data_IF_647806440004
#
_entry.id   IF_647806440004
#
_cell.length_a   1.000
_cell.length_b   1.000
_cell.length_c   1.000
_cell.angle_alpha   90.00
_cell.angle_beta   90.00
_cell.angle_gamma   90.00
#
_symmetry.space_group_name_H-M   'P 1'
#
loop_
_entity.id
_entity.type
_entity.pdbx_description
1 polymer ?
#
# COMPACT_ATOMS: atom_id res chain seq x y z
N UNK A 1 13.37 -29.15 -4.51
CA UNK A 1 12.42 -29.98 -4.24
C UNK A 1 11.17 -29.19 -4.91
N UNK A 2 10.77 -29.94 -5.55
CA UNK A 2 9.17 -29.54 -5.52
C UNK A 2 7.72 -29.81 -4.48
N UNK A 3 7.62 -28.95 -4.11
CA UNK A 3 6.30 -29.57 -3.15
C UNK A 3 5.15 -28.91 -3.30
N UNK A 4 4.25 -30.16 -3.57
CA UNK A 4 2.67 -29.87 -4.08
C UNK A 4 1.53 -30.31 -3.39
N UNK A 5 0.41 -29.63 -2.47
CA UNK A 5 -0.57 -30.09 -1.60
C UNK A 5 -1.55 -29.65 -1.76
N UNK A 6 -1.99 -31.05 -1.71
CA UNK A 6 -3.80 -30.94 -2.20
C UNK A 6 -4.26 -31.33 -1.48
N UNK A 7 -5.49 -30.38 -1.08
CA UNK A 7 -6.16 -30.32 0.22
C UNK A 7 -5.20 -29.91 1.89
N UNK A 8 -4.88 -30.58 2.74
CA UNK A 8 -4.66 -30.02 4.17
C UNK A 8 -2.94 -30.76 4.29
N UNK A 9 -2.02 -30.20 4.25
CA UNK A 9 -0.34 -30.30 4.13
C UNK A 9 0.17 -29.13 5.32
N UNK A 10 1.57 -29.44 5.43
CA UNK A 10 2.55 -29.07 6.31
C UNK A 10 3.59 -29.27 5.40
N UNK A 11 4.76 -27.78 5.16
CA UNK A 11 5.77 -27.47 4.96
C UNK A 11 6.66 -27.43 6.23
N UNK A 12 8.02 -28.07 6.42
CA UNK A 12 8.90 -27.71 7.00
C UNK A 12 9.65 -26.93 6.60
N UNK A 13 10.42 -26.17 7.75
CA UNK A 13 11.61 -25.41 6.97
C UNK A 13 12.39 -26.10 6.40
N UNK A 14 13.21 -24.69 5.43
CA UNK A 14 13.87 -25.77 4.48
C UNK A 14 13.82 -24.89 3.10
N UNK A 15 14.59 -25.50 1.92
CA UNK A 15 15.17 -24.85 0.77
C UNK A 15 14.23 -25.63 -0.33
N UNK A 16 13.12 -24.88 -1.16
CA UNK A 16 12.39 -25.55 -2.02
C UNK A 16 12.67 -25.08 -3.58
N UNK A 17 12.05 -25.25 -4.76
CA UNK A 17 12.10 -24.60 -5.90
C UNK A 17 11.06 -24.29 -5.79
N UNK A 18 9.86 -25.06 -5.79
CA UNK A 18 8.44 -24.69 -5.85
C UNK A 18 8.01 -25.29 -4.89
N UNK A 19 7.09 -24.42 -4.11
CA UNK A 19 5.67 -24.85 -3.01
C UNK A 19 4.10 -23.94 -3.43
N UNK A 20 3.66 -24.97 -4.14
CA UNK A 20 2.59 -25.14 -4.28
C UNK A 20 0.87 -25.68 -3.82
N UNK A 21 -0.01 -25.18 -3.94
CA UNK A 21 -1.30 -26.22 -3.11
C UNK A 21 -2.32 -25.49 -3.28
N UNK A 22 -3.58 -26.41 -3.08
CA UNK A 22 -4.79 -25.85 -3.40
C UNK A 22 -5.57 -26.07 -1.77
N UNK A 23 -6.06 -25.36 -1.12
CA UNK A 23 -6.65 -25.78 0.06
C UNK A 23 -5.92 -25.16 1.48
N UNK A 24 -5.59 -26.29 2.44
CA UNK A 24 -4.64 -25.35 3.89
C UNK A 24 -3.06 -25.55 3.56
N UNK A 25 -2.39 -25.12 3.81
CA UNK A 25 -0.97 -24.91 3.61
C UNK A 25 -0.22 -24.40 5.18
N UNK A 26 0.19 -25.23 6.04
CA UNK A 26 1.06 -24.64 6.77
C UNK A 26 2.30 -24.81 6.69
N UNK A 27 3.35 -23.55 6.70
CA UNK A 27 4.91 -23.23 6.87
C UNK A 27 5.33 -23.47 8.03
N UNK A 28 6.67 -24.00 8.62
CA UNK A 28 6.94 -24.02 9.72
C UNK A 28 8.24 -23.30 9.72
N UNK A 29 8.58 -22.28 10.49
CA UNK A 29 10.08 -21.62 10.27
C UNK A 29 10.26 -20.97 9.11
N UNK A 30 11.66 -20.87 8.81
CA UNK A 30 12.15 -20.45 7.94
C UNK A 30 11.79 -21.18 5.93
N UNK A 31 11.07 -20.70 5.62
CA UNK A 31 11.11 -21.59 3.99
C UNK A 31 11.13 -20.38 3.18
N UNK A 32 12.63 -20.66 2.52
CA UNK A 32 13.45 -20.23 0.71
C UNK A 32 12.81 -21.20 -0.32
N UNK A 33 12.05 -20.19 -1.23
CA UNK A 33 11.70 -21.24 -2.48
C UNK A 33 12.26 -20.37 -3.56
N UNK A 34 12.25 -21.10 -4.57
CA UNK A 34 11.75 -19.89 -6.17
C UNK A 34 10.48 -19.79 -6.38
N UNK A 35 9.75 -20.25 -5.86
CA UNK A 35 8.68 -19.71 -6.32
C UNK A 35 7.15 -20.53 -5.28
N UNK A 36 6.31 -19.38 -4.65
CA UNK A 36 5.26 -20.47 -3.94
C UNK A 36 4.02 -19.56 -4.85
N UNK A 37 2.99 -20.17 -4.30
CA UNK A 37 1.94 -20.65 -5.05
C UNK A 37 0.56 -21.17 -4.35
N UNK A 38 0.03 -20.00 -3.28
CA UNK A 38 -1.43 -21.14 -2.66
C UNK A 38 -2.82 -20.42 -3.37
N UNK A 39 -3.83 -21.47 -3.58
CA UNK A 39 -4.59 -21.13 -3.85
C UNK A 39 -5.77 -21.85 -2.18
N UNK A 40 -6.69 -20.78 -1.25
CA UNK A 40 -7.39 -21.00 -0.33
C UNK A 40 -6.67 -20.97 0.89
N UNK A 41 -5.90 -21.12 1.96
CA UNK A 41 -5.53 -21.11 3.40
C UNK A 41 -4.28 -21.49 2.97
N UNK A 42 -3.47 -20.08 3.21
CA UNK A 42 -1.93 -20.19 3.72
C UNK A 42 -1.39 -19.92 5.26
N UNK A 43 -0.66 -20.42 5.89
CA UNK A 43 -0.08 -19.73 6.77
C UNK A 43 0.93 -19.87 7.35
N UNK A 44 2.03 -19.36 8.32
CA UNK A 44 3.42 -19.44 8.46
C UNK A 44 4.42 -18.41 9.01
N UNK A 45 5.55 -18.61 9.21
CA UNK A 45 6.03 -17.69 9.74
C UNK A 45 7.16 -16.80 8.80
N UNK A 46 8.02 -16.69 8.49
CA UNK A 46 8.96 -16.36 7.27
C UNK A 46 8.86 -17.05 5.66
N UNK A 47 8.92 -16.14 4.88
CA UNK A 47 9.18 -17.27 3.45
C UNK A 47 9.73 -16.11 2.91
N UNK A 48 10.68 -16.11 1.97
CA UNK A 48 11.23 -15.52 1.29
C UNK A 48 11.11 -16.64 -0.62
N UNK A 49 11.11 -16.22 -1.78
CA UNK A 49 11.20 -16.13 -2.77
C UNK A 49 11.92 -15.59 -3.68
N UNK A 50 12.27 -16.31 -4.36
CA UNK A 50 13.31 -15.56 -5.55
C UNK A 50 12.91 -15.20 -6.48
N UNK A 51 12.11 -15.62 -7.10
CA UNK A 51 10.52 -14.84 -8.05
C UNK A 51 9.56 -14.78 -7.10
N UNK A 52 8.28 -15.36 -7.38
CA UNK A 52 7.35 -14.97 -7.17
C UNK A 52 6.24 -15.47 -5.69
N UNK A 53 5.72 -14.88 -5.34
CA UNK A 53 5.10 -15.48 -3.86
C UNK A 53 3.41 -14.92 -4.71
N UNK A 54 2.39 -15.99 -4.73
CA UNK A 54 0.98 -15.70 -4.88
C UNK A 54 0.16 -16.48 -4.68
N UNK A 55 -0.47 -15.43 -3.82
CA UNK A 55 -1.65 -16.66 -2.72
C UNK A 55 -3.14 -15.84 -2.98
N UNK A 56 -4.16 -16.90 -3.31
CA UNK A 56 -5.41 -16.39 -3.44
C UNK A 56 -6.15 -17.00 -2.58
N UNK A 57 -7.07 -16.26 -1.79
CA UNK A 57 -7.76 -16.32 -0.78
C UNK A 57 -7.28 -15.94 0.84
N UNK A 58 -6.90 -16.94 1.99
CA UNK A 58 -6.48 -16.40 2.93
C UNK A 58 -4.95 -16.52 3.43
N UNK A 59 -4.09 -15.65 3.68
CA UNK A 59 -2.71 -15.88 4.02
C UNK A 59 -2.77 -15.16 4.73
N UNK A 60 -1.61 -15.39 5.80
CA UNK A 60 -1.36 -14.77 7.41
C UNK A 60 0.26 -15.63 7.57
N UNK A 61 1.24 -14.47 7.73
CA UNK A 61 2.22 -14.63 7.87
C UNK A 61 3.15 -13.99 9.16
N UNK A 62 3.10 -14.21 10.13
CA UNK A 62 3.84 -14.05 11.63
C UNK A 62 5.16 -13.91 11.11
N UNK A 63 5.79 -13.75 10.36
CA UNK A 63 7.25 -13.12 9.96
C UNK A 63 7.10 -12.47 9.21
N UNK A 64 8.32 -12.11 8.19
CA UNK A 64 8.56 -11.28 7.02
C UNK A 64 8.21 -12.27 5.60
N UNK A 65 7.65 -11.34 4.63
CA UNK A 65 7.33 -12.21 3.19
C UNK A 65 8.38 -11.46 2.48
N UNK A 66 9.09 -12.19 1.85
CA UNK A 66 9.99 -11.42 0.38
C UNK A 66 9.73 -12.24 -0.96
N UNK A 67 10.05 -11.26 -1.82
CA UNK A 67 9.89 -11.81 -3.29
C UNK A 67 10.83 -10.95 -4.18
N UNK A 68 10.43 -11.62 -5.39
CA UNK A 68 11.00 -10.48 -6.49
C UNK A 68 9.21 -10.06 -6.97
N UNK A 69 8.33 -10.67 -6.79
CA UNK A 69 6.78 -10.39 -6.95
C UNK A 69 5.70 -10.93 -6.10
N UNK A 70 5.15 -10.44 -5.57
CA UNK A 70 3.87 -10.36 -4.56
C UNK A 70 2.75 -10.33 -5.00
N UNK A 71 1.82 -10.93 -4.88
CA UNK A 71 0.46 -11.16 -5.68
C UNK A 71 -0.67 -11.57 -4.61
N UNK A 72 -1.07 -10.85 -3.99
CA UNK A 72 -2.06 -11.74 -2.77
C UNK A 72 -3.88 -10.83 -3.45
N UNK A 73 -4.67 -12.07 -3.61
CA UNK A 73 -6.03 -11.93 -3.79
C UNK A 73 -6.59 -12.25 -2.72
N UNK A 74 -7.54 -11.67 -2.06
CA UNK A 74 -8.30 -11.76 -0.97
C UNK A 74 -8.29 -11.42 0.42
N UNK A 75 -7.77 -12.44 1.41
CA UNK A 75 -7.21 -11.53 2.81
C UNK A 75 -5.47 -11.72 2.67
N UNK A 76 -5.03 -10.42 3.38
CA UNK A 76 -3.66 -11.19 3.04
C UNK A 76 -3.06 -10.41 4.59
N UNK A 77 -2.36 -11.08 5.51
CA UNK A 77 -1.68 -10.43 7.20
C UNK A 77 -0.21 -11.18 6.92
N UNK A 78 0.53 -9.84 6.88
CA UNK A 78 1.87 -10.14 7.86
C UNK A 78 2.08 -9.17 8.50
N UNK A 79 2.72 -9.87 9.66
CA UNK A 79 3.34 -9.33 11.27
C UNK A 79 4.87 -8.95 10.59
N UNK A 80 5.55 -9.19 10.15
CA UNK A 80 6.63 -8.20 9.65
C UNK A 80 6.66 -7.82 8.56
N UNK A 81 7.97 -7.62 7.90
CA UNK A 81 7.83 -6.52 6.79
C UNK A 81 7.29 -7.22 5.59
N UNK A 82 6.84 -6.48 4.24
CA UNK A 82 6.53 -6.49 3.12
C UNK A 82 7.51 -6.65 2.35
N UNK A 83 8.77 -7.22 1.69
CA UNK A 83 9.43 -6.86 0.07
C UNK A 83 9.39 -7.36 -1.14
N UNK A 84 9.13 -6.68 -1.88
CA UNK A 84 9.57 -7.38 -3.27
C UNK A 84 10.35 -6.11 -3.68
N UNK A 85 11.23 -7.16 -4.72
CA UNK A 85 12.20 -6.20 -5.58
C UNK A 85 11.54 -5.45 -6.58
N UNK A 86 10.48 -5.90 -7.24
CA UNK A 86 9.94 -5.46 -8.45
C UNK A 86 8.35 -5.03 -8.28
N UNK A 87 7.32 -6.05 -7.68
CA UNK A 87 5.98 -5.68 -7.72
C UNK A 87 5.10 -5.86 -6.47
N UNK A 88 4.00 -5.29 -6.05
CA UNK A 88 2.98 -5.74 -5.11
C UNK A 88 2.11 -5.41 -5.38
N UNK A 89 0.99 -6.50 -5.07
CA UNK A 89 -0.14 -6.49 -5.68
C UNK A 89 -1.45 -6.55 -5.35
N UNK A 90 -2.24 -6.01 -4.86
CA UNK A 90 -3.09 -6.42 -3.23
C UNK A 90 -4.30 -6.26 -4.51
N UNK A 91 -5.26 -7.37 -4.03
CA UNK A 91 -7.21 -7.19 -4.41
C UNK A 91 -8.05 -7.94 -3.35
N UNK A 92 -8.12 -7.26 -2.69
CA UNK A 92 -9.16 -7.16 -1.92
C UNK A 92 -8.62 -6.92 -0.29
N UNK A 93 -8.73 -7.36 0.59
CA UNK A 93 -8.08 -6.82 2.04
C UNK A 93 -6.37 -7.15 2.48
N UNK A 94 -5.57 -6.46 3.05
CA UNK A 94 -4.09 -6.49 3.11
C UNK A 94 -3.80 -6.01 4.52
N UNK A 95 -3.01 -6.26 5.80
CA UNK A 95 -2.95 -5.76 6.48
C UNK A 95 -0.97 -6.27 6.70
N UNK A 96 -0.18 -4.94 6.91
CA UNK A 96 1.34 -5.26 7.23
C UNK A 96 1.38 -4.87 8.59
N UNK A 97 1.81 -5.45 9.72
CA UNK A 97 2.24 -4.67 10.78
C UNK A 97 3.93 -3.67 10.92
N UNK A 98 4.42 -4.32 9.96
CA UNK A 98 5.69 -3.12 9.83
C UNK A 98 5.56 -2.83 8.47
N UNK A 99 6.99 -2.52 7.74
CA UNK A 99 6.82 -1.66 6.65
C UNK A 99 7.15 -2.45 5.25
N UNK A 100 6.98 -1.74 3.97
CA UNK A 100 6.25 -2.38 2.86
C UNK A 100 7.53 -1.53 2.02
N UNK A 101 8.34 -2.41 1.10
CA UNK A 101 8.98 -1.80 0.70
C UNK A 101 9.27 -2.76 -1.12
N UNK A 102 9.27 -1.83 -2.26
CA UNK A 102 8.95 -2.67 -3.36
C UNK A 102 9.13 -1.01 -4.64
N UNK A 103 9.58 -1.79 -5.56
CA UNK A 103 9.54 -0.58 -6.91
C UNK A 103 7.85 -0.36 -7.52
N UNK A 104 6.80 -1.27 -7.54
CA UNK A 104 5.16 -0.79 -7.91
C UNK A 104 4.44 -1.43 -7.11
N UNK A 105 3.81 -0.59 -6.34
CA UNK A 105 2.78 -1.16 -5.45
C UNK A 105 1.13 -1.17 -5.70
N UNK A 106 0.71 -1.98 -6.00
CA UNK A 106 -0.79 -1.59 -6.70
C UNK A 106 -1.61 -1.94 -5.02
N UNK A 107 -2.59 -1.50 -4.76
CA UNK A 107 -3.66 -1.74 -4.09
C UNK A 107 -5.24 -1.65 -4.51
N UNK A 108 -5.97 -2.61 -4.35
CA UNK A 108 -7.19 -2.44 -4.92
C UNK A 108 -7.96 -3.20 -3.63
N UNK A 109 -8.96 -2.43 -3.06
CA UNK A 109 -9.71 -2.83 -1.79
C UNK A 109 -9.30 -1.95 -0.03
N UNK A 110 -9.08 -2.58 0.73
CA UNK A 110 -8.16 -2.04 2.28
C UNK A 110 -6.89 -2.81 2.16
N UNK A 111 -6.36 -1.69 2.57
CA UNK A 111 -4.86 -2.13 2.49
C UNK A 111 -4.36 -1.24 3.63
N UNK A 112 -4.10 -2.02 4.78
CA UNK A 112 -3.47 -1.25 5.85
C UNK A 112 -2.03 -1.66 6.19
N UNK A 113 -1.07 -0.36 6.91
CA UNK A 113 0.34 -0.56 6.78
C UNK A 113 0.29 0.19 8.73
N UNK A 114 1.38 -0.50 9.47
CA UNK A 114 1.81 0.23 10.50
C UNK A 114 2.99 0.99 10.57
N UNK A 115 3.44 1.19 9.55
CA UNK A 115 4.93 2.02 9.82
C UNK A 115 4.84 2.45 8.41
N UNK A 116 5.82 2.12 7.59
CA UNK A 116 5.96 3.19 6.00
C UNK A 116 5.71 2.33 4.89
N UNK A 117 5.69 3.05 3.79
CA UNK A 117 5.89 2.77 2.22
C UNK A 117 6.57 2.87 1.96
N UNK A 118 7.53 2.57 0.86
CA UNK A 118 8.97 3.47 0.24
C UNK A 118 8.62 2.42 -0.94
N UNK A 119 8.18 3.18 -1.86
CA UNK A 119 8.67 2.59 -3.53
C UNK A 119 8.80 3.46 -4.57
N UNK A 120 8.98 3.34 -5.93
CA UNK A 120 8.95 4.04 -6.92
C UNK A 120 7.57 4.81 -7.20
N UNK A 121 6.96 3.72 -7.22
CA UNK A 121 5.36 3.83 -8.03
C UNK A 121 4.53 3.50 -7.11
N UNK A 122 3.40 4.37 -6.53
CA UNK A 122 2.30 3.68 -5.34
C UNK A 122 0.83 3.98 -6.18
N UNK A 123 0.31 3.20 -6.38
CA UNK A 123 -1.29 3.26 -7.20
C UNK A 123 -2.15 2.57 -6.02
N UNK A 124 -3.05 3.39 -5.28
CA UNK A 124 -4.19 3.10 -4.57
C UNK A 124 -5.41 3.18 -4.69
N UNK A 125 -6.09 1.66 -4.96
CA UNK A 125 -7.78 2.10 -5.51
C UNK A 125 -8.74 1.39 -4.48
N UNK A 126 -9.26 2.41 -3.39
CA UNK A 126 -10.20 2.30 -2.28
C UNK A 126 -9.46 2.75 -0.76
N UNK A 127 -9.39 1.68 -0.19
CA UNK A 127 -8.66 2.32 1.34
C UNK A 127 -7.19 2.38 1.47
N UNK A 128 -7.16 2.90 1.87
CA UNK A 128 -5.26 3.13 2.24
C UNK A 128 -5.36 3.79 3.75
N UNK A 129 -5.10 2.65 4.99
CA UNK A 129 -4.46 3.30 6.08
C UNK A 129 -2.81 3.20 6.20
N UNK A 130 -2.14 4.21 6.58
CA UNK A 130 -0.56 3.94 6.77
C UNK A 130 -0.51 4.86 7.81
N UNK A 131 0.06 4.08 9.06
CA UNK A 131 0.52 5.28 10.55
C UNK A 131 1.38 6.04 10.07
N UNK A 132 2.63 5.90 9.14
CA UNK A 132 3.71 6.44 9.05
C UNK A 132 3.83 7.13 7.71
N UNK A 133 5.06 7.23 7.13
CA UNK A 133 5.11 7.55 5.79
C UNK A 133 4.87 7.07 4.47
N UNK A 134 3.98 7.43 3.79
CA UNK A 134 4.07 6.88 2.19
C UNK A 134 4.88 7.88 1.17
N UNK A 135 6.02 7.05 0.97
CA UNK A 135 7.15 7.86 0.33
C UNK A 135 7.37 7.15 -1.37
N UNK A 136 7.10 7.77 -2.49
CA UNK A 136 7.47 7.25 -3.55
C UNK A 136 7.39 8.56 -4.64
N UNK A 137 8.42 8.04 -5.40
CA UNK A 137 8.08 9.08 -6.95
C UNK A 137 7.10 9.93 -7.11
N UNK A 138 6.41 8.65 -7.71
CA UNK A 138 4.65 8.52 -8.01
C UNK A 138 3.70 8.30 -7.62
N UNK A 139 2.96 9.15 -6.79
CA UNK A 139 2.02 8.41 -5.80
C UNK A 139 0.11 8.99 -6.20
N UNK A 140 -0.03 7.67 -6.81
CA UNK A 140 -1.53 7.79 -7.32
C UNK A 140 -2.49 7.66 -5.89
N UNK A 141 -3.20 7.96 -5.06
CA UNK A 141 -4.55 7.38 -4.45
C UNK A 141 -6.18 7.95 -4.86
N UNK A 142 -6.54 6.72 -5.01
CA UNK A 142 -8.09 6.69 -5.40
C UNK A 142 -8.85 6.26 -4.57
N UNK A 143 -9.23 7.08 -3.47
CA UNK A 143 -10.30 6.97 -2.24
C UNK A 143 -11.55 6.70 -2.63
N UNK A 144 -12.63 5.38 -2.01
CA UNK A 144 -13.89 5.29 -2.32
C UNK A 144 -14.77 5.43 -0.63
N UNK A 145 -13.78 5.63 0.43
CA UNK A 145 -13.88 5.67 1.88
C UNK A 145 -12.69 6.47 2.35
N UNK A 146 -12.98 6.94 3.46
CA UNK A 146 -12.05 7.27 4.58
C UNK A 146 -11.12 6.75 4.67
N UNK A 147 -9.95 7.06 4.02
CA UNK A 147 -8.31 6.75 4.16
C UNK A 147 -7.62 7.78 5.05
N UNK A 148 -6.84 6.97 5.93
CA UNK A 148 -5.65 7.56 6.93
C UNK A 148 -4.47 7.67 6.58
N UNK A 149 -3.51 8.41 6.63
CA UNK A 149 -2.12 8.50 6.20
C UNK A 149 -1.19 9.41 7.44
N UNK A 150 -0.43 8.88 7.96
CA UNK A 150 0.55 9.92 8.63
C UNK A 150 1.24 10.81 8.02
N UNK A 151 1.90 10.76 7.03
CA UNK A 151 2.64 11.83 6.05
C UNK A 151 2.69 11.22 4.96
N UNK A 152 2.97 12.12 4.04
CA UNK A 152 3.50 11.90 2.15
C UNK A 152 4.57 12.58 1.92
N UNK A 153 5.18 11.98 1.27
CA UNK A 153 6.50 12.11 0.41
C UNK A 153 6.82 11.62 -0.95
N UNK A 154 6.97 12.76 -1.83
CA UNK A 154 6.96 12.28 -3.29
C UNK A 154 6.91 13.14 -4.03
N UNK A 155 7.67 13.02 -5.72
CA UNK A 155 8.26 14.09 -6.00
C UNK A 155 6.62 14.59 -6.79
N UNK A 156 5.68 13.47 -7.45
CA UNK A 156 4.10 13.60 -8.16
C UNK A 156 2.93 12.64 -7.59
N UNK A 157 2.66 13.62 -6.19
CA UNK A 157 1.47 13.33 -5.15
C UNK A 157 0.24 13.56 -6.14
N UNK A 158 -0.86 13.01 -6.68
CA UNK A 158 -2.04 12.62 -6.87
C UNK A 158 -2.96 11.97 -6.17
N UNK A 159 -3.69 12.85 -5.09
CA UNK A 159 -5.17 12.49 -4.52
C UNK A 159 -6.19 12.50 -4.75
N UNK A 160 -6.91 11.57 -5.31
CA UNK A 160 -8.45 11.97 -6.07
C UNK A 160 -9.83 10.81 -5.46
N UNK A 161 -10.91 11.51 -5.11
CA UNK A 161 -11.96 10.93 -5.08
C UNK A 161 -12.31 9.71 -6.18
N UNK A 162 -12.53 8.65 -6.30
CA UNK A 162 -12.96 7.61 -7.06
C UNK A 162 -14.63 8.09 -7.46
N UNK A 163 -14.73 8.45 -8.58
CA UNK A 163 -15.99 8.77 -9.41
C UNK A 163 -17.62 7.14 -8.88
N UNK A 164 -17.76 7.20 -7.61
CA UNK A 164 -19.30 6.31 -7.72
C UNK A 164 -19.87 6.72 -6.22
N UNK A 165 -21.48 6.77 -6.40
CA UNK A 165 -22.01 6.66 -5.88
C UNK A 165 -22.15 8.15 -4.76
N UNK A 166 -23.61 8.89 -4.96
CA UNK A 166 -23.75 10.20 -4.11
C UNK A 166 -23.41 10.27 -2.31
N UNK A 167 -24.06 9.15 -1.59
CA UNK A 167 -23.76 9.35 -0.94
C UNK A 167 -22.79 8.65 0.65
N UNK A 168 -21.84 8.32 0.18
CA UNK A 168 -20.62 7.97 0.77
C UNK A 168 -19.23 9.19 1.11
N UNK A 169 -19.33 9.67 2.55
CA UNK A 169 -18.32 10.22 2.88
C UNK A 169 -16.25 9.60 2.36
N UNK A 170 -16.00 10.97 1.55
CA UNK A 170 -14.81 10.03 1.09
C UNK A 170 -13.83 10.72 0.75
N UNK A 171 -13.01 10.90 1.85
CA UNK A 171 -11.38 11.87 1.99
C UNK A 171 -10.22 11.17 2.81
N UNK A 172 -9.16 11.77 1.83
CA UNK A 172 -7.78 11.40 2.71
C UNK A 172 -7.66 12.27 3.98
N UNK A 173 -6.95 11.88 4.85
CA UNK A 173 -6.77 12.42 5.82
C UNK A 173 -5.26 12.65 6.18
N UNK A 174 -4.73 13.27 5.95
CA UNK A 174 -3.12 13.10 6.26
C UNK A 174 -3.05 13.77 7.74
N UNK A 175 -2.32 12.89 8.33
CA UNK A 175 -1.94 13.88 10.31
C UNK A 175 -0.95 14.33 10.24
N UNK A 176 0.63 14.59 9.81
CA UNK A 176 1.16 15.15 9.98
C UNK A 176 1.48 16.63 8.41
N UNK A 177 2.35 15.70 7.29
CA UNK A 177 2.62 16.85 6.08
C UNK A 177 2.39 16.07 4.77
N UNK A 178 2.15 16.89 4.00
CA UNK A 178 2.27 16.22 2.29
C UNK A 178 3.08 17.66 1.61
N UNK A 179 4.56 16.44 1.20
CA UNK A 179 5.49 17.17 0.88
C UNK A 179 5.93 16.76 -0.70
N UNK A 180 6.34 17.31 -1.80
CA UNK A 180 6.61 17.12 -2.91
C UNK A 180 6.53 18.19 -4.02
N UNK A 181 7.12 18.02 -5.26
CA UNK A 181 7.13 18.62 -6.11
C UNK A 181 5.78 19.15 -7.11
N UNK A 182 5.30 18.03 -7.62
CA UNK A 182 4.23 18.42 -8.18
C UNK A 182 2.69 17.95 -6.88
N UNK A 183 2.14 18.09 -6.85
CA UNK A 183 1.23 18.31 -6.14
C UNK A 183 -0.52 18.44 -6.67
N UNK A 184 -1.23 17.27 -6.87
CA UNK A 184 -2.73 17.25 -6.94
C UNK A 184 -3.34 16.69 -5.68
N UNK A 185 -4.70 17.65 -5.35
CA UNK A 185 -5.19 16.94 -4.12
C UNK A 185 -6.74 17.37 -4.13
N UNK A 186 -7.67 16.32 -4.00
CA UNK A 186 -8.97 16.37 -4.34
C UNK A 186 -9.52 15.69 -2.69
N UNK A 187 -10.66 16.22 -2.08
CA UNK A 187 -10.93 15.93 -0.59
C UNK A 187 -10.00 15.36 -0.06
N UNK A 188 -8.88 15.99 0.52
CA UNK A 188 -7.80 15.84 1.33
C UNK A 188 -8.48 16.52 2.40
N UNK A 189 -7.75 16.01 3.91
CA UNK A 189 -7.62 17.36 4.88
C UNK A 189 -6.50 17.04 5.32
N UNK A 190 -5.21 18.22 5.44
CA UNK A 190 -3.85 17.74 5.83
C UNK A 190 -4.06 19.46 6.95
N UNK A 191 -2.67 19.12 7.73
CA UNK A 191 -2.66 20.33 8.48
C UNK A 191 -1.47 21.12 7.83
N UNK A 192 -0.65 20.81 6.76
CA UNK A 192 0.79 21.02 5.90
C UNK A 192 0.85 20.20 4.51
N UNK A 193 0.54 21.24 3.80
CA UNK A 193 1.42 20.71 1.63
C UNK A 193 2.32 22.02 1.25
N UNK A 194 3.74 21.43 1.34
CA UNK A 194 4.63 22.05 0.63
C UNK A 194 5.06 21.25 -0.41
N UNK A 195 5.00 22.38 -1.74
CA UNK A 195 5.54 21.60 -3.01
C UNK A 195 5.95 22.99 -3.32
N UNK A 196 6.66 22.70 -5.12
CA UNK A 196 6.97 23.32 -5.85
C UNK A 196 5.92 24.10 -6.73
N UNK A 197 4.93 22.92 -7.01
CA UNK A 197 3.27 23.37 -7.98
C UNK A 197 2.33 22.24 -7.63
N UNK A 198 1.76 22.98 -6.71
CA UNK A 198 0.36 22.82 -5.72
C UNK A 198 -0.83 23.03 -6.28
N UNK A 199 -1.59 22.42 -6.40
CA UNK A 199 -3.14 22.29 -6.52
C UNK A 199 -4.11 21.84 -5.67
N UNK A 200 -4.79 22.60 -5.35
CA UNK A 200 -5.66 22.26 -4.36
C UNK A 200 -7.41 22.20 -4.58
N UNK A 201 -7.91 20.83 -4.91
CA UNK A 201 -9.42 20.57 -5.56
C UNK A 201 -10.24 20.91 -4.55
N UNK A 202 -11.29 20.37 -5.05
CA UNK A 202 -12.29 20.75 -4.21
C UNK A 202 -12.49 19.51 -2.90
N UNK A 203 -13.46 20.46 -1.85
CA UNK A 203 -13.98 19.27 -0.78
C UNK A 203 -12.06 19.14 0.29
N UNK A 204 -11.38 19.50 -0.24
CA UNK A 204 -10.07 19.89 0.84
C UNK A 204 -10.16 21.07 1.69
N UNK A 205 -9.28 20.82 2.98
CA UNK A 205 -9.13 20.91 3.96
C UNK A 205 -7.84 21.72 4.62
N UNK A 206 -7.11 22.69 4.16
CA UNK A 206 -5.58 22.96 4.37
C UNK A 206 -5.35 23.45 5.57
N UNK A 207 -4.56 23.47 6.65
CA UNK A 207 -4.07 24.80 7.56
C UNK A 207 -2.89 25.51 6.69
N UNK A 208 -1.91 25.32 5.97
CA UNK A 208 -1.26 25.86 5.52
C UNK A 208 -0.50 25.69 4.19
N UNK A 209 -0.54 25.56 3.05
CA UNK A 209 -0.07 25.22 1.94
C UNK A 209 1.35 26.37 1.48
N UNK A 210 2.91 26.14 1.42
CA UNK A 210 3.88 26.21 0.92
C UNK A 210 4.34 26.18 -0.39
N UNK A 211 4.52 26.88 -0.91
CA UNK A 211 4.55 27.29 -2.90
C UNK A 211 5.86 27.25 -3.20
N UNK A 212 6.89 27.18 -4.25
CA UNK A 212 7.66 28.18 -4.77
C UNK A 212 7.34 28.58 -6.19
N UNK A 213 6.39 27.65 -6.73
CA UNK A 213 6.54 28.44 -8.52
C UNK A 213 4.71 28.55 -8.42
N UNK A 214 4.10 28.21 -8.13
CA UNK A 214 2.35 27.34 -8.70
C UNK A 214 1.68 27.54 -7.66
N UNK A 215 0.63 28.15 -7.07
CA UNK A 215 -0.60 27.25 -6.12
C UNK A 215 -2.09 27.83 -7.06
N UNK A 216 -2.76 26.68 -7.31
CA UNK A 216 -4.32 26.70 -7.50
C UNK A 216 -5.16 26.31 -6.43
N UNK A 217 -5.97 26.98 -6.02
CA UNK A 217 -7.00 26.94 -5.10
C UNK A 217 -8.27 26.63 -5.60
N UNK A 218 -8.99 25.81 -5.83
CA UNK A 218 -10.43 25.07 -6.16
C UNK A 218 -11.27 26.25 -5.16
N UNK A 219 -12.53 26.92 -5.82
CA UNK A 219 -13.58 27.83 -5.07
C UNK A 219 -14.29 26.60 -3.80
N UNK A 220 -13.89 25.55 -4.04
CA UNK A 220 -14.60 24.65 -2.96
C UNK A 220 -14.01 23.79 -1.89
N UNK A 221 -12.33 24.87 -2.26
CA UNK A 221 -11.54 24.00 -1.06
C UNK A 221 -11.39 24.96 -0.44
N UNK A 222 -10.80 25.05 1.33
CA UNK A 222 -10.47 25.48 2.51
C UNK A 222 -9.04 25.62 2.65
N UNK A 223 -8.73 26.41 2.64
CA UNK A 223 -7.35 26.74 3.21
C UNK A 223 -6.95 27.23 4.00
N UNK A 224 -6.30 27.59 5.00
CA UNK A 224 -6.62 28.71 6.01
C UNK A 224 -5.23 29.87 5.51
N UNK A 225 -3.83 29.32 5.59
CA UNK A 225 -2.85 30.13 5.12
C UNK A 225 -1.72 29.66 4.14
N UNK A 226 -1.46 30.63 3.33
CA UNK A 226 -0.53 30.23 1.94
C UNK A 226 0.71 31.11 2.00
N UNK A 227 2.15 30.38 1.78
CA UNK A 227 3.36 31.15 1.98
C UNK A 227 3.80 31.11 0.62
N UNK A 228 4.31 31.88 -0.12
CA UNK A 228 5.63 31.63 -0.98
C UNK A 228 6.76 31.41 -0.73
N UNK A 229 7.63 30.17 -1.13
CA UNK A 229 8.56 29.98 -0.67
C UNK A 229 9.84 30.12 -1.61
#
# INVERSE_FOLDING_TARGET
MDMRIAGRGNIPAGEYNKVSGSGSIKLFGNVRCVSFSSAGSSKGENIECAENFKASGSSSFLGSVRAKNVKACGSFFCAGNLTAEENIIFKGKSKIEKSVKCNHLSSYGLFSVMKNIEAENVVTAGVIKCEGLVNAENITIKTDKISSIGSIGGSNITVKRKKVSFFRKRKVIVSSAIEGDNIFLDHVTAPRVTGRIVSIGKGSVIELVQYSEKLEISPRAKVLKTEKI
#
